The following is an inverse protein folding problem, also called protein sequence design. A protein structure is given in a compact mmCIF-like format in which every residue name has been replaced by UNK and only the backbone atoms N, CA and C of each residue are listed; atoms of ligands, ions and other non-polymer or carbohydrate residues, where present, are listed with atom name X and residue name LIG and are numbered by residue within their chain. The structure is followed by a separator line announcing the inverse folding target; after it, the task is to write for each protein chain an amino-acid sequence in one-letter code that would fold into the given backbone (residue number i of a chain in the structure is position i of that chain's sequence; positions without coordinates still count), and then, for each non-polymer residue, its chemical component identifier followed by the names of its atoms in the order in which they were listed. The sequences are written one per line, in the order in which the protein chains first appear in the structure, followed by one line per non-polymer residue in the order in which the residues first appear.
data_IF_882149846140
#
_entry.id   IF_882149846140
#
_cell.length_a   1.000
_cell.length_b   1.000
_cell.length_c   1.000
_cell.angle_alpha   90.00
_cell.angle_beta   90.00
_cell.angle_gamma   90.00
#
_symmetry.space_group_name_H-M   'P 1'
#
loop_
_entity.id
_entity.type
_entity.pdbx_description
1 polymer ?
#
# COMPACT_ATOMS: atom_id res chain seq x y z
N UNK A 1 3.07 8.26 -29.01
CA UNK A 1 2.58 8.83 -28.06
C UNK A 1 3.34 8.38 -27.13
N UNK A 2 3.62 9.40 -25.93
CA UNK A 2 4.25 8.94 -24.84
C UNK A 2 3.16 8.30 -23.87
N UNK A 3 3.72 6.88 -23.68
CA UNK A 3 3.04 5.98 -22.61
C UNK A 3 2.97 6.94 -20.95
N UNK A 4 1.83 7.73 -20.48
CA UNK A 4 2.14 7.91 -19.22
C UNK A 4 2.49 6.99 -18.51
N UNK A 5 3.44 7.78 -17.02
CA UNK A 5 3.19 6.74 -16.14
C UNK A 5 2.69 5.98 -15.10
N UNK A 6 2.29 5.14 -14.61
CA UNK A 6 1.21 5.44 -13.97
C UNK A 6 1.41 6.08 -12.51
N UNK A 7 0.72 6.39 -11.87
CA UNK A 7 0.69 7.15 -10.44
C UNK A 7 1.07 6.22 -9.03
N UNK A 8 0.84 5.05 -9.48
CA UNK A 8 1.12 3.70 -8.46
C UNK A 8 1.27 2.40 -9.29
N UNK A 9 1.92 1.56 -8.44
CA UNK A 9 1.65 -0.01 -9.43
C UNK A 9 0.72 -0.67 -8.16
N UNK A 10 0.54 -2.04 -9.08
CA UNK A 10 -0.77 -2.28 -7.96
C UNK A 10 0.51 -3.20 -6.90
N UNK A 11 -0.97 -2.86 -5.16
CA UNK A 11 -0.44 -3.19 -4.39
C UNK A 11 -0.61 -4.69 -4.14
N UNK A 12 0.91 -5.40 -3.56
CA UNK A 12 1.80 -6.56 -3.43
C UNK A 12 1.44 -7.19 -1.94
N UNK A 13 1.02 -8.49 -1.93
CA UNK A 13 1.24 -8.80 -0.74
C UNK A 13 2.33 -9.38 0.06
N UNK A 14 2.97 -8.57 1.12
CA UNK A 14 4.40 -9.62 0.93
C UNK A 14 4.20 -10.69 2.31
N UNK A 15 4.44 -11.42 2.20
CA UNK A 15 4.53 -12.60 3.74
C UNK A 15 6.25 -13.05 3.67
N UNK A 16 6.68 -11.71 4.94
CA UNK A 16 8.08 -12.26 5.04
C UNK A 16 7.75 -12.72 6.74
N UNK A 17 9.08 -12.53 7.34
CA UNK A 17 9.30 -13.06 8.52
C UNK A 17 9.44 -12.39 9.84
N UNK A 18 9.33 -11.33 9.27
CA UNK A 18 9.01 -9.78 10.46
C UNK A 18 7.22 -9.72 10.16
N UNK A 19 6.96 -10.08 9.08
CA UNK A 19 5.37 -10.23 9.39
C UNK A 19 4.71 -9.96 7.88
N UNK A 20 3.70 -10.15 7.79
CA UNK A 20 2.74 -9.96 6.23
C UNK A 20 2.66 -8.40 6.18
N UNK A 21 2.79 -7.50 5.21
CA UNK A 21 2.10 -6.83 4.80
C UNK A 21 1.56 -6.49 3.63
N UNK A 22 1.17 -4.96 3.11
CA UNK A 22 0.85 -4.25 1.59
C UNK A 22 2.22 -3.46 1.31
N UNK A 23 3.22 -4.14 0.10
CA UNK A 23 3.71 -3.28 -0.57
C UNK A 23 3.13 -2.37 -1.81
N UNK A 24 2.81 -1.01 -1.45
CA UNK A 24 2.51 0.35 -1.88
C UNK A 24 3.39 0.85 -2.84
N UNK A 25 3.66 0.97 -4.45
CA UNK A 25 4.57 2.10 -4.70
C UNK A 25 3.70 2.80 -5.51
N UNK A 26 4.18 3.82 -5.20
CA UNK A 26 3.29 5.30 -5.83
C UNK A 26 4.23 6.20 -6.12
N UNK A 27 3.97 6.84 -7.41
CA UNK A 27 5.03 8.02 -7.91
C UNK A 27 5.56 8.91 -6.86
N UNK A 28 6.78 9.28 -7.01
CA UNK A 28 7.03 10.56 -6.20
C UNK A 28 6.81 12.00 -6.48
N UNK A 29 5.87 12.73 -6.36
CA UNK A 29 5.25 14.01 -6.74
C UNK A 29 6.99 14.68 -6.84
N UNK A 30 7.95 14.83 -6.52
CA UNK A 30 8.66 15.57 -6.66
C UNK A 30 9.99 14.91 -7.40
N UNK A 31 9.65 14.08 -8.15
CA UNK A 31 10.57 13.13 -9.10
C UNK A 31 10.19 12.40 -9.79
N UNK A 32 9.53 12.93 -11.14
CA UNK A 32 8.66 11.63 -12.35
C UNK A 32 9.60 10.62 -12.08
N UNK A 33 8.77 9.64 -12.49
CA UNK A 33 9.67 8.06 -12.56
C UNK A 33 10.02 7.75 -11.48
N UNK A 34 10.32 7.83 -10.53
CA UNK A 34 10.77 7.21 -9.12
C UNK A 34 9.51 6.73 -8.62
N UNK A 35 9.64 5.81 -7.85
CA UNK A 35 8.11 5.07 -7.08
C UNK A 35 8.63 5.64 -5.78
N UNK A 36 8.22 5.85 -4.73
CA UNK A 36 8.38 5.36 -2.93
C UNK A 36 7.58 4.17 -2.53
N UNK A 37 7.86 3.60 -2.29
CA UNK A 37 7.37 2.20 -1.55
C UNK A 37 7.18 2.48 0.22
N UNK A 38 5.57 2.05 0.15
CA UNK A 38 5.23 2.46 1.59
C UNK A 38 4.89 0.44 1.93
N UNK A 39 4.92 0.63 3.03
CA UNK A 39 4.55 -1.14 3.52
C UNK A 39 3.41 -0.65 5.01
N UNK A 40 1.97 -1.03 4.37
CA UNK A 40 0.73 -1.28 5.19
C UNK A 40 0.33 -2.65 5.48
N UNK A 41 0.61 -2.94 7.02
CA UNK A 41 0.40 -3.79 7.63
C UNK A 41 -1.01 -4.02 7.96
N UNK A 42 -1.93 -2.97 8.59
CA UNK A 42 -3.46 -3.04 8.69
C UNK A 42 -3.80 -3.86 10.20
N UNK A 43 -2.76 -4.04 10.81
CA UNK A 43 -2.85 -4.76 11.97
C UNK A 43 -3.21 -6.30 12.04
N UNK A 44 -3.16 -7.40 10.39
CA UNK A 44 -3.21 -8.43 10.57
C UNK A 44 -1.81 -9.27 11.23
N UNK A 45 -1.05 -8.92 11.89
CA UNK A 45 -0.19 -9.51 12.17
C UNK A 45 -0.13 -10.03 13.15
N UNK A 46 -1.17 -9.64 14.11
CA UNK A 46 -1.61 -9.50 15.50
C UNK A 46 -3.22 -10.99 15.54
N UNK A 47 -3.58 -11.20 13.86
CA UNK A 47 -4.41 -12.65 13.54
C UNK A 47 -3.35 -13.79 13.87
N UNK A 48 -3.82 -14.46 15.27
CA UNK A 48 -3.34 -15.69 15.00
C UNK A 48 -3.44 -16.75 14.45
N UNK A 49 -4.64 -16.56 13.83
CA UNK A 49 -5.28 -17.43 13.03
C UNK A 49 -5.05 -17.32 11.69
N UNK A 50 -4.34 -18.45 10.70
CA UNK A 50 -4.10 -17.94 9.46
C UNK A 50 -4.55 -17.91 8.23
N UNK A 51 -5.63 -18.35 8.37
CA UNK A 51 -7.04 -18.55 7.85
C UNK A 51 -7.35 -16.88 7.24
N UNK A 52 -7.97 -16.82 8.88
CA UNK A 52 -8.32 -15.47 9.03
C UNK A 52 -7.45 -14.18 8.58
N UNK A 53 -5.93 -14.05 8.84
CA UNK A 53 -4.70 -13.66 8.58
C UNK A 53 -4.34 -12.96 6.81
N UNK A 54 -5.01 -14.33 6.11
CA UNK A 54 -5.10 -14.69 4.98
C UNK A 54 -6.25 -13.70 4.30
N UNK A 55 -7.61 -14.05 4.88
CA UNK A 55 -8.59 -13.17 4.23
C UNK A 55 -8.34 -11.58 4.28
N UNK A 56 -7.94 -11.41 5.83
CA UNK A 56 -7.80 -10.13 6.22
C UNK A 56 -6.46 -9.30 5.38
N UNK A 57 -5.70 -9.49 5.35
CA UNK A 57 -4.38 -9.24 4.27
C UNK A 57 -5.00 -8.98 2.58
N UNK A 58 -6.03 -9.93 1.82
CA UNK A 58 -6.73 -9.60 0.77
C UNK A 58 -7.80 -8.83 0.96
N UNK A 59 -8.48 -8.79 2.00
CA UNK A 59 -9.68 -7.77 2.09
C UNK A 59 -8.86 -6.52 2.20
N UNK A 60 -7.85 -5.90 2.99
CA UNK A 60 -6.90 -5.10 3.05
C UNK A 60 -6.29 -4.10 1.95
N UNK A 61 -6.04 -5.59 0.87
CA UNK A 61 -5.45 -5.29 -0.26
C UNK A 61 -6.59 -4.73 -1.32
N UNK A 62 -7.76 -5.45 -1.26
CA UNK A 62 -9.30 -4.96 -2.35
C UNK A 62 -9.25 -3.40 -1.65
N UNK A 63 -9.37 -3.30 -0.61
CA UNK A 63 -9.53 -1.56 0.02
C UNK A 63 -8.72 -0.62 -0.67
N UNK A 64 -7.79 -1.57 -0.56
CA UNK A 64 -6.33 -0.51 -1.00
C UNK A 64 -6.37 -0.33 -2.39
N UNK A 65 -6.44 -0.94 -3.09
CA UNK A 65 -7.30 -0.79 -4.66
C UNK A 65 -7.62 -0.10 -4.93
N UNK A 66 -9.44 0.14 -3.99
CA UNK A 66 -10.51 1.15 -4.15
C UNK A 66 -10.38 2.33 -4.64
N UNK A 67 -9.38 2.67 -2.71
CA UNK A 67 -9.21 3.63 -2.55
C UNK A 67 -8.26 4.63 -3.37
N UNK A 68 -7.13 4.04 -3.85
CA UNK A 68 -6.24 4.56 -5.33
C UNK A 68 -7.17 4.95 -6.27
N UNK A 69 -8.21 3.72 -6.80
CA UNK A 69 -8.71 4.06 -7.67
C UNK A 69 -9.11 5.49 -7.79
N UNK A 70 -9.82 5.73 -6.36
CA UNK A 70 -10.95 7.03 -6.05
C UNK A 70 -9.65 7.97 -5.90
N UNK A 71 -8.41 8.09 -5.88
CA UNK A 71 -7.69 9.26 -5.92
C UNK A 71 -6.63 9.39 -4.51
N UNK A 72 -7.02 8.31 -3.51
CA UNK A 72 -5.69 8.39 -2.59
C UNK A 72 -4.59 8.83 -2.85
N UNK A 73 -3.56 9.65 -1.80
CA UNK A 73 -2.33 9.51 -1.87
C UNK A 73 -1.66 9.40 -0.44
N UNK A 74 -0.96 8.32 -0.95
CA UNK A 74 -0.37 7.97 0.89
C UNK A 74 0.78 9.35 1.17
N UNK A 75 1.22 10.04 0.81
CA UNK A 75 2.17 10.98 0.82
C UNK A 75 1.70 12.13 1.95
N UNK A 76 0.37 12.48 1.80
CA UNK A 76 -0.70 12.80 2.80
C UNK A 76 -0.79 12.63 3.75
N UNK A 77 -0.75 11.19 4.31
CA UNK A 77 -1.07 10.92 5.46
C UNK A 77 0.72 10.62 6.66
N UNK A 78 1.33 11.42 5.86
CA UNK A 78 2.95 11.43 6.79
C UNK A 78 3.21 13.05 7.21
N UNK A 79 1.72 13.78 6.63
CA UNK A 79 1.72 15.35 7.61
C UNK A 79 1.20 15.21 8.90
N UNK A 80 0.38 14.18 9.32
CA UNK A 80 -0.18 14.60 10.59
C UNK A 80 0.12 13.77 11.94
N UNK A 81 1.55 13.92 11.86
CA UNK A 81 2.19 13.31 13.04
C UNK A 81 3.52 14.55 13.74
N UNK A 82 2.65 15.27 13.59
CA UNK A 82 3.57 16.62 14.37
C UNK A 82 2.88 17.73 14.54
N UNK A 83 2.06 17.56 15.63
CA UNK A 83 1.26 18.54 16.47
C UNK A 83 1.21 17.89 17.65
#
# INVERSE_FOLDING_TARGET
MAKSIPKYKDPKIVKAKRGWFIALYYENPNALGSYKRFEISGGVNRIKDLAKREKAINELRSVLIRVLKEGFDPFYTLKEEIL
#
